data_IF_522783327713
#
_entry.id   IF_522783327713
#
_cell.length_a   1.000
_cell.length_b   1.000
_cell.length_c   1.000
_cell.angle_alpha   90.00
_cell.angle_beta   90.00
_cell.angle_gamma   90.00
#
_symmetry.space_group_name_H-M   'P 1'
#
loop_
_entity.id
_entity.type
_entity.pdbx_description
1 polymer ?
#
# COMPACT_ATOMS: atom_id res chain seq x y z
N UNK A 1 -72.16 1.57 23.44
CA UNK A 1 -71.33 1.09 22.00
C UNK A 1 -70.12 0.95 22.91
N UNK A 2 -69.51 -0.43 23.51
CA UNK A 2 -68.69 -0.87 24.33
C UNK A 2 -67.59 -1.31 23.42
N UNK A 3 -66.41 -0.62 23.30
CA UNK A 3 -65.01 -1.57 23.17
C UNK A 3 -64.97 -2.73 23.76
N UNK A 4 -65.08 -3.63 23.13
CA UNK A 4 -64.48 -5.02 23.78
C UNK A 4 -62.86 -5.25 23.27
N UNK A 5 -61.95 -5.55 23.41
CA UNK A 5 -60.64 -6.20 23.49
C UNK A 5 -60.92 -7.35 23.77
N UNK A 6 -60.48 -7.75 22.70
CA UNK A 6 -59.84 -9.19 23.19
C UNK A 6 -58.77 -9.88 21.76
N UNK A 7 -57.38 -9.70 22.29
CA UNK A 7 -56.17 -10.72 22.01
C UNK A 7 -57.04 -11.68 21.07
N UNK A 8 -55.85 -12.48 20.10
CA UNK A 8 -55.54 -13.75 19.73
C UNK A 8 -54.01 -13.68 18.43
N UNK A 9 -53.08 -14.34 19.05
CA UNK A 9 -52.02 -14.58 18.77
C UNK A 9 -52.08 -15.26 16.94
N UNK A 10 -51.11 -14.99 16.45
CA UNK A 10 -50.36 -15.84 15.35
C UNK A 10 -49.05 -16.14 15.64
N UNK A 11 -49.04 -17.22 16.62
CA UNK A 11 -47.99 -18.32 16.78
C UNK A 11 -47.47 -18.78 15.40
N UNK A 12 -46.18 -18.12 14.50
CA UNK A 12 -46.16 -19.25 13.02
C UNK A 12 -44.54 -18.43 12.85
N UNK A 13 -43.42 -18.63 13.60
CA UNK A 13 -42.18 -18.87 13.15
C UNK A 13 -41.99 -19.78 12.21
N UNK A 14 -41.05 -19.24 11.40
CA UNK A 14 -40.45 -20.32 10.15
C UNK A 14 -39.66 -21.16 10.81
N UNK A 15 -40.63 -22.60 11.04
CA UNK A 15 -40.01 -24.05 11.50
C UNK A 15 -38.97 -24.41 10.61
N UNK A 16 -37.14 -24.32 10.81
CA UNK A 16 -36.16 -24.40 10.17
C UNK A 16 -35.74 -23.38 10.00
N UNK A 17 -35.35 -22.05 10.14
CA UNK A 17 -33.39 -21.71 10.08
C UNK A 17 -32.30 -22.82 10.53
N UNK A 18 -32.11 -23.51 9.67
CA UNK A 18 -30.45 -24.29 10.12
C UNK A 18 -29.75 -23.28 11.26
N UNK A 19 -29.89 -23.18 12.23
CA UNK A 19 -28.45 -22.50 12.83
C UNK A 19 -27.47 -23.24 12.47
N UNK A 20 -26.76 -22.79 11.90
CA UNK A 20 -25.39 -23.39 11.07
C UNK A 20 -24.76 -22.58 12.48
N UNK A 21 -24.52 -23.49 13.74
CA UNK A 21 -23.31 -23.38 14.70
C UNK A 21 -22.12 -23.61 13.88
N UNK A 22 -21.55 -22.86 13.37
CA UNK A 22 -20.39 -22.80 12.73
C UNK A 22 -19.49 -22.41 14.06
N UNK A 23 -19.69 -23.28 14.51
CA UNK A 23 -18.63 -23.72 15.76
C UNK A 23 -17.45 -23.55 14.68
N UNK A 24 -16.82 -22.48 14.19
CA UNK A 24 -15.28 -22.23 14.30
C UNK A 24 -15.19 -22.30 15.81
N UNK A 25 -14.28 -23.96 16.01
CA UNK A 25 -13.99 -24.06 17.20
C UNK A 25 -12.19 -22.83 17.44
N UNK A 26 -12.95 -21.63 17.83
CA UNK A 26 -11.72 -20.62 18.12
C UNK A 26 -10.92 -21.63 19.20
N UNK A 27 -9.15 -21.67 18.91
CA UNK A 27 -8.61 -22.32 19.78
C UNK A 27 -8.16 -21.57 21.15
N UNK A 28 -8.46 -22.36 21.98
CA UNK A 28 -8.18 -21.57 23.55
C UNK A 28 -7.45 -20.38 23.36
N UNK A 29 -7.57 -19.47 24.25
CA UNK A 29 -6.95 -18.28 24.04
C UNK A 29 -5.41 -18.83 24.66
N UNK A 30 -4.67 -18.85 23.64
CA UNK A 30 -3.19 -19.20 24.20
C UNK A 30 -2.39 -20.50 23.54
N UNK A 31 -3.20 -21.19 22.99
CA UNK A 31 -3.09 -22.39 21.60
C UNK A 31 -2.50 -21.59 20.95
N UNK A 32 -2.33 -20.46 20.68
CA UNK A 32 -1.60 -19.77 18.95
C UNK A 32 -0.42 -19.86 19.31
N UNK A 33 0.45 -20.70 18.38
CA UNK A 33 1.81 -20.53 18.17
C UNK A 33 2.45 -21.10 19.80
N UNK A 34 2.95 -22.00 20.00
CA UNK A 34 4.44 -22.71 20.43
C UNK A 34 5.37 -22.56 20.55
N UNK A 35 6.14 -21.97 21.28
CA UNK A 35 7.45 -21.84 20.88
C UNK A 35 8.54 -22.98 21.88
N UNK A 36 8.68 -24.12 20.78
CA UNK A 36 10.21 -24.91 21.93
C UNK A 36 11.27 -24.24 21.79
N UNK A 37 12.36 -24.86 22.29
CA UNK A 37 13.56 -24.71 22.27
C UNK A 37 14.45 -24.51 21.19
N UNK A 38 14.22 -25.61 20.27
CA UNK A 38 14.56 -25.64 18.32
C UNK A 38 13.66 -24.82 17.74
N UNK A 39 12.81 -24.34 17.61
CA UNK A 39 12.13 -22.64 17.01
C UNK A 39 13.09 -21.52 17.56
N UNK A 40 13.13 -21.26 18.83
CA UNK A 40 14.08 -20.17 19.27
C UNK A 40 15.32 -20.25 19.04
N UNK A 41 16.23 -21.54 18.83
CA UNK A 41 16.94 -21.83 18.33
C UNK A 41 17.15 -21.13 17.10
N UNK A 42 16.22 -21.83 15.84
CA UNK A 42 16.03 -21.58 14.57
C UNK A 42 16.06 -19.83 14.04
N UNK A 43 15.28 -19.71 14.68
CA UNK A 43 15.10 -17.83 14.86
C UNK A 43 16.27 -17.20 15.38
N UNK A 44 16.98 -17.35 16.25
CA UNK A 44 18.25 -16.94 16.77
C UNK A 44 19.29 -17.03 15.86
N UNK A 45 19.15 -18.28 14.64
CA UNK A 45 20.55 -18.47 14.06
C UNK A 45 19.96 -17.65 12.61
N UNK A 46 18.81 -17.26 12.31
CA UNK A 46 18.45 -17.15 10.99
C UNK A 46 18.86 -15.11 11.69
N UNK A 47 18.45 -14.74 12.61
CA UNK A 47 19.15 -13.62 13.01
C UNK A 47 20.40 -13.17 12.54
N UNK A 48 21.20 -14.23 13.59
CA UNK A 48 22.71 -14.09 13.21
C UNK A 48 23.09 -13.80 11.81
N UNK A 49 22.54 -14.83 10.67
CA UNK A 49 22.78 -14.94 9.52
C UNK A 49 22.69 -13.63 8.82
N UNK A 50 21.58 -12.67 9.16
CA UNK A 50 20.93 -11.36 8.95
C UNK A 50 21.99 -10.29 9.38
N UNK A 51 22.43 -10.61 10.41
CA UNK A 51 23.26 -9.56 11.19
C UNK A 51 24.78 -9.80 10.53
N UNK A 52 25.40 -11.04 10.13
CA UNK A 52 26.27 -11.03 9.63
C UNK A 52 26.46 -10.61 8.03
N UNK A 53 25.45 -10.36 7.20
CA UNK A 53 24.74 -10.43 5.98
C UNK A 53 25.23 -8.57 6.13
N UNK A 54 24.62 -7.64 7.13
CA UNK A 54 24.24 -6.63 7.21
C UNK A 54 25.41 -5.75 7.68
N UNK A 55 26.66 -6.80 8.08
CA UNK A 55 27.74 -6.38 8.04
C UNK A 55 28.75 -6.47 7.12
N UNK A 56 27.86 -6.96 6.22
CA UNK A 56 29.07 -7.24 4.56
C UNK A 56 29.36 -8.42 4.44
N UNK A 57 28.42 -9.34 5.15
CA UNK A 57 29.00 -10.57 4.98
C UNK A 57 28.24 -11.74 3.74
N UNK A 58 28.74 -12.47 3.48
CA UNK A 58 28.04 -13.17 2.03
C UNK A 58 26.69 -14.46 2.78
N UNK A 59 25.24 -13.68 2.02
CA UNK A 59 24.56 -15.24 2.66
C UNK A 59 24.63 -16.17 2.26
N UNK A 60 24.95 -16.97 1.10
CA UNK A 60 25.56 -18.36 0.43
C UNK A 60 26.89 -18.39 0.75
N UNK A 61 26.82 -19.61 1.80
CA UNK A 61 28.82 -20.36 1.53
C UNK A 61 28.51 -21.35 2.84
N UNK A 62 29.71 -21.60 2.72
CA UNK A 62 30.30 -22.78 3.62
C UNK A 62 29.73 -22.28 5.08
N UNK A 63 30.51 -21.15 5.38
CA UNK A 63 30.27 -20.31 6.68
C UNK A 63 28.79 -20.88 8.08
N UNK A 64 29.24 -20.50 9.88
CA UNK A 64 28.00 -20.75 10.42
C UNK A 64 27.33 -19.41 9.85
N UNK A 65 27.29 -18.33 9.68
CA UNK A 65 26.22 -17.16 9.83
C UNK A 65 25.48 -17.39 8.05
N UNK A 66 26.04 -18.44 7.48
CA UNK A 66 25.41 -18.42 5.64
C UNK A 66 24.51 -19.65 5.95
N UNK A 67 23.98 -19.32 4.23
CA UNK A 67 22.79 -20.31 4.15
C UNK A 67 23.46 -21.53 3.52
N UNK A 68 23.40 -22.82 4.34
CA UNK A 68 24.03 -24.11 4.18
C UNK A 68 23.08 -24.96 4.40
N UNK A 69 23.34 -26.20 4.19
CA UNK A 69 22.90 -27.41 5.00
C UNK A 69 24.53 -28.26 5.06
N UNK A 70 24.89 -28.41 6.42
CA UNK A 70 26.27 -28.98 7.41
C UNK A 70 27.44 -28.37 6.40
N UNK A 71 27.72 -27.16 6.20
CA UNK A 71 28.36 -26.82 4.90
C UNK A 71 28.33 -26.37 4.12
N UNK A 72 27.76 -27.16 3.08
CA UNK A 72 27.47 -27.55 1.81
C UNK A 72 26.29 -26.01 1.13
N UNK A 73 26.41 -25.41 0.58
CA UNK A 73 25.82 -23.88 0.44
C UNK A 73 24.82 -24.56 -0.54
N UNK A 74 23.28 -24.26 -0.23
CA UNK A 74 22.12 -24.50 -0.12
C UNK A 74 21.15 -23.35 -1.03
N UNK A 75 21.14 -23.01 -1.74
CA UNK A 75 20.04 -21.28 -1.95
C UNK A 75 18.61 -22.02 -1.66
N UNK A 76 18.26 -22.88 -1.50
CA UNK A 76 16.61 -23.57 -1.47
C UNK A 76 16.55 -23.58 0.13
N UNK A 77 17.09 -23.14 0.65
CA UNK A 77 16.97 -23.81 2.48
C UNK A 77 16.46 -22.10 2.76
N UNK A 78 15.33 -22.33 3.37
CA UNK A 78 14.50 -21.55 4.16
C UNK A 78 15.03 -20.48 5.10
N UNK A 79 16.68 -19.82 5.50
CA UNK A 79 17.22 -20.10 6.23
C UNK A 79 17.36 -17.75 6.22
N UNK A 80 17.64 -17.40 7.37
CA UNK A 80 17.54 -16.40 7.55
C UNK A 80 16.60 -15.28 7.39
N UNK A 81 16.60 -14.24 7.58
CA UNK A 81 15.33 -13.36 7.45
C UNK A 81 15.34 -12.49 5.73
N UNK A 82 14.03 -11.85 5.68
CA UNK A 82 13.63 -11.27 4.67
C UNK A 82 14.21 -9.88 4.77
N UNK A 83 14.92 -9.60 3.76
CA UNK A 83 15.74 -7.90 3.45
C UNK A 83 13.87 -7.46 3.20
N UNK A 84 13.88 -5.81 3.10
CA UNK A 84 12.67 -5.28 3.59
C UNK A 84 12.41 -4.93 2.20
N UNK A 85 13.64 -4.49 1.43
CA UNK A 85 13.30 -4.61 0.00
C UNK A 85 13.23 -5.89 -1.32
N UNK A 86 12.81 -7.10 -0.49
CA UNK A 86 12.80 -8.00 -1.21
C UNK A 86 13.68 -9.19 -2.32
N UNK A 87 15.12 -8.52 -1.97
CA UNK A 87 16.05 -8.54 -2.56
C UNK A 87 16.83 -9.98 -1.98
N UNK A 88 17.97 -10.94 -2.80
CA UNK A 88 18.18 -11.92 -1.93
C UNK A 88 16.97 -13.18 -1.43
N UNK A 89 15.72 -12.81 -2.02
CA UNK A 89 15.09 -13.83 -1.99
C UNK A 89 15.13 -15.16 -2.97
N UNK A 90 16.18 -15.04 -4.26
CA UNK A 90 16.77 -16.33 -4.80
C UNK A 90 18.09 -15.98 -4.54
N UNK A 91 19.35 -17.06 -4.05
CA UNK A 91 20.01 -16.83 -3.67
C UNK A 91 21.02 -17.71 -4.66
N UNK A 92 20.34 -18.06 -6.16
CA UNK A 92 20.82 -18.64 -7.25
C UNK A 92 22.36 -17.32 -7.39
N UNK A 93 23.33 -17.92 -7.88
CA UNK A 93 24.96 -16.78 -8.06
C UNK A 93 24.69 -17.26 -9.40
N UNK A 94 24.96 -18.15 -10.31
CA UNK A 94 25.02 -18.02 -11.68
C UNK A 94 23.66 -18.33 -12.37
N UNK A 95 23.34 -17.88 -13.26
CA UNK A 95 22.65 -16.23 -13.53
C UNK A 95 22.91 -15.87 -11.83
N UNK A 96 23.65 -14.37 -11.63
CA UNK A 96 22.85 -13.84 -10.50
C UNK A 96 21.49 -13.98 -10.39
N UNK A 97 20.59 -13.83 -9.62
CA UNK A 97 19.42 -14.40 -9.57
C UNK A 97 19.14 -12.80 -8.09
N UNK A 98 19.67 -12.39 -7.43
CA UNK A 98 19.47 -11.89 -5.35
C UNK A 98 18.37 -10.70 -5.65
N UNK A 99 18.37 -10.31 -7.36
CA UNK A 99 17.11 -9.11 -7.60
C UNK A 99 16.45 -9.64 -7.98
N UNK A 100 15.80 -11.20 -8.07
CA UNK A 100 14.76 -11.24 -8.65
C UNK A 100 13.41 -10.63 -7.11
N UNK A 101 12.60 -10.57 -7.90
CA UNK A 101 11.58 -9.84 -7.13
C UNK A 101 11.82 -9.17 -6.09
N UNK A 102 12.53 -8.43 -6.17
CA UNK A 102 13.18 -6.66 -5.66
C UNK A 102 12.52 -5.65 -5.98
N UNK A 103 11.49 -4.62 -4.83
CA UNK A 103 11.55 -3.65 -4.90
C UNK A 103 11.78 -2.75 -5.94
N UNK A 104 12.03 -1.52 -6.65
CA UNK A 104 12.63 -0.83 -7.14
C UNK A 104 12.90 -1.16 -8.76
N UNK A 105 12.53 -2.61 -9.41
CA UNK A 105 12.73 -2.84 -10.61
C UNK A 105 11.78 -2.47 -11.52
N UNK A 106 12.41 -2.47 -12.86
CA UNK A 106 11.48 -2.88 -14.00
C UNK A 106 10.70 -3.42 -14.46
N UNK A 107 9.14 -3.28 -14.26
CA UNK A 107 8.78 -4.58 -14.66
C UNK A 107 9.11 -5.04 -15.79
N UNK A 108 8.82 -6.28 -15.80
CA UNK A 108 9.13 -7.42 -17.44
C UNK A 108 7.94 -7.15 -18.44
N UNK A 109 7.79 -6.76 -19.26
CA UNK A 109 7.35 -7.16 -20.57
C UNK A 109 7.41 -8.26 -21.37
N UNK A 110 5.93 -8.99 -21.08
CA UNK A 110 5.61 -10.15 -21.89
C UNK A 110 5.36 -9.89 -23.07
N UNK A 111 5.26 -8.63 -23.73
CA UNK A 111 4.94 -7.95 -25.43
C UNK A 111 5.47 -6.83 -25.65
N UNK A 112 5.59 -6.82 -26.77
CA UNK A 112 6.40 -5.08 -27.30
C UNK A 112 5.49 -4.80 -27.02
N UNK A 113 5.75 -3.42 -26.48
CA UNK A 113 5.05 -1.65 -26.01
C UNK A 113 4.68 -1.66 -27.40
N UNK A 114 3.25 -0.93 -27.38
CA UNK A 114 2.06 0.08 -28.48
C UNK A 114 1.59 1.13 -27.66
N UNK A 115 2.48 2.03 -28.34
CA UNK A 115 2.40 3.24 -28.15
C UNK A 115 1.42 4.09 -29.38
N UNK A 116 0.19 4.62 -29.10
CA UNK A 116 -0.40 5.05 -30.37
C UNK A 116 -0.92 6.65 -30.79
N UNK A 117 -1.19 7.21 -31.79
CA UNK A 117 -1.35 8.57 -31.79
C UNK A 117 -2.36 8.67 -30.91
N UNK A 118 -2.85 9.64 -30.91
CA UNK A 118 -4.23 10.68 -29.96
C UNK A 118 -4.86 12.08 -30.74
N UNK A 119 -5.60 12.53 -29.94
CA UNK A 119 -6.43 13.77 -30.66
C UNK A 119 -5.60 14.55 -30.14
N UNK A 120 -6.08 15.92 -31.11
CA UNK A 120 -5.53 16.58 -31.47
C UNK A 120 -4.23 17.44 -31.82
N UNK A 121 -3.42 16.12 -32.22
CA UNK A 121 -2.22 16.19 -32.28
C UNK A 121 -1.08 15.74 -31.44
N UNK A 122 -1.69 15.04 -30.42
CA UNK A 122 -0.60 14.47 -29.10
C UNK A 122 -0.98 12.70 -29.89
N UNK A 123 0.54 12.43 -28.71
CA UNK A 123 0.47 10.72 -29.20
C UNK A 123 1.21 10.20 -27.50
N UNK A 124 0.83 8.88 -27.39
CA UNK A 124 1.37 8.21 -26.20
C UNK A 124 2.91 7.56 -26.80
N UNK A 125 3.32 7.90 -27.84
CA UNK A 125 5.01 7.84 -28.35
C UNK A 125 5.35 9.25 -27.52
N UNK A 126 5.08 10.29 -27.09
CA UNK A 126 5.47 11.14 -26.66
C UNK A 126 6.43 11.21 -25.10
N UNK A 127 7.43 11.19 -25.05
CA UNK A 127 7.61 10.86 -23.62
C UNK A 127 7.22 11.83 -22.50
N UNK A 128 6.92 13.39 -22.55
CA UNK A 128 6.67 14.15 -21.69
C UNK A 128 5.51 15.34 -22.75
N UNK A 129 4.66 15.89 -22.07
CA UNK A 129 3.82 16.59 -22.52
C UNK A 129 2.79 16.15 -21.78
N UNK A 130 1.33 16.71 -22.10
CA UNK A 130 0.06 16.08 -21.67
C UNK A 130 -0.60 15.64 -23.14
N UNK A 131 -1.24 14.54 -22.96
CA UNK A 131 -1.63 13.76 -24.19
C UNK A 131 -3.48 14.09 -24.03
N UNK A 132 -3.87 14.29 -25.45
CA UNK A 132 -5.39 14.54 -25.35
C UNK A 132 -6.25 13.57 -25.80
N UNK A 133 -6.94 12.57 -24.99
CA UNK A 133 -7.80 11.62 -25.38
C UNK A 133 -8.96 11.42 -25.00
N UNK A 134 -10.09 11.87 -25.60
CA UNK A 134 -11.05 11.67 -25.24
C UNK A 134 -11.82 9.97 -24.78
N UNK A 135 -11.39 9.27 -25.69
CA UNK A 135 -11.69 7.50 -25.83
C UNK A 135 -11.78 6.86 -24.68
N UNK A 136 -11.22 7.16 -23.44
CA UNK A 136 -11.16 6.10 -22.33
C UNK A 136 -12.12 6.61 -21.66
N UNK A 137 -12.85 7.87 -21.93
CA UNK A 137 -14.29 8.06 -21.21
C UNK A 137 -15.30 7.72 -22.00
N UNK A 138 -15.40 7.59 -23.33
CA UNK A 138 -15.98 7.08 -23.93
C UNK A 138 -16.51 5.54 -24.08
N UNK A 139 -15.02 4.90 -23.85
CA UNK A 139 -15.00 3.44 -23.37
C UNK A 139 -15.89 3.31 -22.31
N UNK A 140 -15.31 3.79 -21.40
CA UNK A 140 -16.34 4.10 -19.75
C UNK A 140 -17.48 4.61 -20.26
N UNK A 141 -18.38 5.13 -20.86
CA UNK A 141 -19.60 5.19 -20.79
C UNK A 141 -20.25 4.20 -21.70
N UNK A 142 -19.65 3.76 -22.87
CA UNK A 142 -19.82 2.41 -23.57
C UNK A 142 -19.75 1.15 -22.51
N UNK A 143 -19.45 1.08 -22.37
CA UNK A 143 -19.03 -0.45 -21.74
C UNK A 143 -19.29 -0.44 -19.88
N UNK A 144 -18.71 0.36 -19.14
CA UNK A 144 -18.80 -0.09 -17.30
C UNK A 144 -20.34 0.74 -17.20
N UNK A 145 -20.72 1.95 -17.99
CA UNK A 145 -22.27 2.24 -17.50
C UNK A 145 -23.52 1.32 -17.30
N UNK A 146 -23.61 1.15 -15.65
CA UNK A 146 -24.55 -0.04 -14.90
C UNK A 146 -25.97 0.78 -15.69
N UNK A 147 -25.94 2.24 -15.78
CA UNK A 147 -27.30 2.33 -16.25
C UNK A 147 -28.29 1.82 -16.92
N UNK A 148 -29.42 2.60 -17.14
CA UNK A 148 -30.38 2.41 -18.52
C UNK A 148 -29.90 2.74 -19.47
N UNK A 149 -28.66 3.24 -19.95
CA UNK A 149 -27.85 3.65 -21.21
C UNK A 149 -27.56 2.82 -21.56
N UNK A 150 -27.01 2.07 -20.88
CA UNK A 150 -26.40 0.33 -21.28
C UNK A 150 -26.89 -0.25 -21.94
N UNK A 151 -27.13 -0.80 -23.03
CA UNK A 151 -27.87 -2.08 -23.86
C UNK A 151 -27.55 -3.39 -22.99
N UNK A 152 -26.43 -3.58 -22.82
CA UNK A 152 -25.62 -4.56 -22.07
C UNK A 152 -25.86 -4.88 -20.37
N UNK A 153 -26.17 -3.87 -19.58
CA UNK A 153 -26.82 -4.17 -18.29
C UNK A 153 -28.25 -3.79 -17.97
N UNK A 154 -28.75 -3.21 -19.34
CA UNK A 154 -30.12 -3.54 -19.63
C UNK A 154 -30.64 -5.45 -19.58
N UNK A 155 -29.72 -6.00 -20.36
CA UNK A 155 -29.85 -7.43 -20.67
C UNK A 155 -29.52 -8.06 -19.56
N UNK A 156 -28.23 -7.59 -19.05
CA UNK A 156 -27.95 -8.33 -17.60
C UNK A 156 -28.90 -8.39 -16.58
N UNK A 157 -29.41 -7.12 -16.76
CA UNK A 157 -30.44 -7.09 -15.56
C UNK A 157 -31.91 -7.51 -15.47
N UNK A 158 -32.35 -6.95 -16.96
CA UNK A 158 -34.00 -8.06 -17.58
C UNK A 158 -33.18 -9.42 -17.18
N UNK A 159 -32.24 -10.41 -17.20
CA UNK A 159 -32.01 -11.31 -17.22
C UNK A 159 -31.04 -12.22 -15.38
N UNK A 160 -31.50 -11.95 -14.29
CA UNK A 160 -30.90 -11.99 -13.48
C UNK A 160 -29.83 -13.66 -13.24
N UNK A 161 -30.03 -14.41 -13.92
CA UNK A 161 -29.88 -15.40 -14.10
C UNK A 161 -28.31 -15.95 -14.62
N UNK A 162 -27.72 -16.11 -13.24
CA UNK A 162 -26.10 -16.24 -14.40
C UNK A 162 -26.22 -17.13 -15.50
N UNK A 163 -25.00 -17.26 -16.00
CA UNK A 163 -24.75 -18.22 -17.41
C UNK A 163 -24.97 -19.02 -17.55
N UNK A 164 -25.76 -19.94 -18.53
CA UNK A 164 -26.71 -21.20 -18.26
C UNK A 164 -28.09 -21.38 -17.52
N UNK A 165 -28.69 -20.02 -17.08
CA UNK A 165 -29.90 -19.76 -16.08
C UNK A 165 -30.29 -21.13 -15.28
N UNK A 166 -29.34 -21.54 -14.58
CA UNK A 166 -29.03 -22.44 -13.74
C UNK A 166 -29.28 -21.72 -12.19
N UNK A 167 -28.62 -20.94 -11.58
CA UNK A 167 -28.77 -19.99 -10.61
C UNK A 167 -29.68 -18.53 -10.93
N UNK A 168 -30.50 -18.03 -10.39
CA UNK A 168 -31.07 -16.89 -10.74
C UNK A 168 -31.00 -15.94 -9.07
N UNK A 169 -30.45 -14.80 -9.62
CA UNK A 169 -30.90 -13.96 -8.47
C UNK A 169 -32.36 -13.20 -8.44
N UNK A 170 -32.68 -12.51 -7.35
CA UNK A 170 -33.74 -11.79 -7.42
C UNK A 170 -33.49 -10.76 -8.45
N UNK A 171 -34.74 -10.07 -9.03
CA UNK A 171 -34.51 -8.22 -9.48
C UNK A 171 -34.28 -8.01 -8.30
N UNK A 172 -33.97 -6.39 -8.52
CA UNK A 172 -33.53 -5.69 -7.63
C UNK A 172 -33.51 -4.27 -8.12
N UNK A 173 -34.05 -3.30 -7.27
CA UNK A 173 -34.39 -1.82 -7.43
C UNK A 173 -33.12 -1.14 -8.33
N UNK A 174 -33.03 -0.33 -9.21
CA UNK A 174 -31.98 0.26 -9.16
C UNK A 174 -31.65 1.21 -8.17
N UNK A 175 -30.23 1.76 -8.43
CA UNK A 175 -29.85 2.98 -7.13
C UNK A 175 -30.42 4.25 -7.42
N UNK A 176 -30.89 4.66 -6.13
CA UNK A 176 -31.91 6.25 -6.68
C UNK A 176 -30.71 7.19 -6.97
N UNK A 177 -29.39 7.02 -6.27
CA UNK A 177 -28.83 8.31 -6.17
C UNK A 177 -27.99 7.94 -7.85
N UNK A 178 -27.52 7.06 -8.20
CA UNK A 178 -26.82 6.85 -9.69
C UNK A 178 -27.74 6.15 -10.77
N UNK A 179 -28.83 5.57 -10.76
CA UNK A 179 -29.78 4.98 -11.64
C UNK A 179 -29.09 3.50 -11.76
N UNK A 180 -27.92 3.48 -11.62
CA UNK A 180 -27.73 2.26 -11.70
C UNK A 180 -27.96 0.85 -11.34
N UNK A 181 -28.46 -0.42 -12.56
CA UNK A 181 -28.91 -1.08 -12.78
C UNK A 181 -28.83 -2.28 -11.87
N UNK A 182 -29.72 -2.70 -11.22
CA UNK A 182 -29.17 -3.99 -10.01
C UNK A 182 -28.84 -5.21 -11.01
N UNK A 183 -27.49 -5.49 -10.87
CA UNK A 183 -27.01 -7.01 -11.67
C UNK A 183 -26.73 -7.59 -10.55
N UNK A 184 -26.90 -8.77 -10.28
CA UNK A 184 -26.74 -10.05 -9.03
C UNK A 184 -25.52 -10.36 -9.35
N UNK A 185 -24.34 -10.68 -7.96
CA UNK A 185 -23.55 -11.07 -8.23
C UNK A 185 -23.47 -12.96 -7.98
N UNK A 186 -23.28 -13.11 -9.15
CA UNK A 186 -23.49 -14.74 -9.40
C UNK A 186 -22.10 -15.15 -9.97
N UNK A 187 -21.62 -15.95 -9.84
CA UNK A 187 -20.44 -16.40 -10.24
C UNK A 187 -20.29 -17.13 -11.29
N UNK A 188 -19.25 -16.87 -12.06
CA UNK A 188 -19.26 -17.44 -13.85
C UNK A 188 -19.01 -19.26 -14.00
N UNK A 189 -19.16 -20.02 -12.77
CA UNK A 189 -19.62 -21.30 -13.06
C UNK A 189 -21.07 -21.56 -12.63
N UNK A 190 -22.12 -20.70 -13.68
CA UNK A 190 -23.22 -21.27 -13.27
C UNK A 190 -23.78 -20.64 -12.16
N UNK A 191 -22.84 -20.04 -11.31
CA UNK A 191 -23.83 -19.52 -9.91
C UNK A 191 -23.55 -20.92 -8.95
N UNK A 192 -22.60 -21.89 -9.22
CA UNK A 192 -23.13 -23.17 -8.66
C UNK A 192 -21.63 -23.02 -7.46
N UNK A 193 -21.08 -22.03 -7.76
CA UNK A 193 -20.22 -21.03 -6.50
C UNK A 193 -20.65 -20.54 -5.25
N UNK A 194 -20.27 -20.20 -4.36
CA UNK A 194 -20.77 -18.87 -3.70
C UNK A 194 -20.33 -17.28 -3.99
N UNK A 195 -21.31 -16.31 -4.26
CA UNK A 195 -20.87 -15.23 -4.74
C UNK A 195 -19.71 -14.99 -3.75
N UNK A 196 -19.95 -13.88 -4.14
CA UNK A 196 -18.16 -13.11 -3.56
C UNK A 196 -18.93 -11.94 -2.56
N UNK A 197 -18.41 -11.48 -1.26
CA UNK A 197 -18.67 -10.44 -0.15
C UNK A 197 -17.90 -9.34 -0.26
N UNK A 198 -18.04 -8.46 -0.12
CA UNK A 198 -17.47 -6.86 -0.07
C UNK A 198 -16.03 -7.09 0.82
N UNK A 199 -15.46 -8.00 1.70
CA UNK A 199 -14.15 -8.85 2.20
C UNK A 199 -13.43 -9.18 0.86
N UNK A 200 -13.98 -9.81 0.22
CA UNK A 200 -13.13 -10.74 -0.67
C UNK A 200 -12.78 -10.12 -1.69
N UNK A 201 -13.29 -8.48 -2.24
CA UNK A 201 -12.77 -6.99 -3.03
C UNK A 201 -12.02 -6.34 -2.18
N UNK A 202 -11.85 -6.15 -0.87
CA UNK A 202 -11.04 -5.57 0.18
C UNK A 202 -9.43 -6.24 -0.04
N UNK A 203 -9.78 -7.67 0.24
CA UNK A 203 -8.60 -8.27 0.46
C UNK A 203 -7.91 -8.41 -1.10
N UNK A 204 -8.42 -8.65 -1.89
CA UNK A 204 -8.05 -8.45 -3.53
C UNK A 204 -7.12 -6.85 -3.49
N UNK A 205 -8.04 -6.67 -3.46
CA UNK A 205 -7.32 -4.77 -3.19
C UNK A 205 -5.84 -4.62 -1.93
N UNK A 206 -6.05 -5.03 -1.32
CA UNK A 206 -5.06 -5.19 -0.25
C UNK A 206 -3.94 -5.99 -0.55
N UNK A 207 -3.93 -6.91 -1.23
CA UNK A 207 -3.50 -8.02 -2.05
C UNK A 207 -2.55 -7.53 -3.41
N UNK A 208 -3.35 -7.06 -4.27
CA UNK A 208 -2.36 -6.03 -5.49
C UNK A 208 -1.78 -5.03 -5.12
N UNK A 209 -2.09 -4.47 -3.69
CA UNK A 209 -1.39 -3.11 -3.41
C UNK A 209 0.10 -3.83 -2.57
N UNK A 210 0.44 -5.37 -2.28
CA UNK A 210 1.66 -5.93 -1.91
C UNK A 210 2.35 -6.71 -3.18
N UNK A 211 1.73 -6.87 -4.54
CA UNK A 211 2.38 -7.27 -5.71
C UNK A 211 2.56 -6.01 -6.43
N UNK A 212 2.34 -4.83 -6.66
CA UNK A 212 2.74 -4.02 -7.89
C UNK A 212 2.22 -2.50 -7.18
N UNK A 213 3.27 -1.62 -7.25
CA UNK A 213 2.72 -0.28 -7.27
C UNK A 213 3.60 0.86 -8.47
N UNK A 214 2.93 1.66 -8.79
CA UNK A 214 3.56 2.33 -10.01
C UNK A 214 3.94 3.69 -9.53
N UNK A 215 5.53 4.58 -10.01
CA UNK A 215 5.68 5.95 -9.76
C UNK A 215 4.68 6.43 -10.99
N UNK A 216 3.80 7.39 -10.02
CA UNK A 216 3.28 8.78 -11.03
C UNK A 216 3.43 9.58 -11.31
N UNK A 217 3.74 10.46 -12.32
CA UNK A 217 4.11 11.81 -12.74
C UNK A 217 5.58 12.35 -13.27
N UNK A 218 5.59 13.68 -13.26
CA UNK A 218 6.84 13.41 -14.08
C UNK A 218 6.74 13.70 -15.77
N UNK A 219 5.87 13.34 -16.35
CA UNK A 219 5.96 13.28 -17.57
C UNK A 219 4.63 13.73 -18.27
N UNK A 220 3.85 14.84 -17.44
CA UNK A 220 2.78 15.30 -18.23
C UNK A 220 1.15 13.98 -17.80
N UNK A 221 0.15 14.75 -18.48
CA UNK A 221 -1.13 14.24 -18.08
C UNK A 221 -1.82 13.23 -19.24
N UNK A 222 -2.58 12.62 -18.97
CA UNK A 222 -3.68 12.36 -20.08
C UNK A 222 -4.91 13.48 -19.72
N UNK A 223 -5.33 14.35 -20.95
CA UNK A 223 -6.82 15.15 -20.44
C UNK A 223 -7.85 14.44 -21.48
N UNK A 224 -8.64 14.05 -20.77
CA UNK A 224 -9.82 13.26 -21.35
C UNK A 224 -10.99 14.24 -21.37
N UNK A 225 -11.18 14.96 -22.77
CA UNK A 225 -12.27 15.70 -22.87
C UNK A 225 -13.40 15.15 -22.68
N UNK A 226 -14.52 15.21 -22.04
CA UNK A 226 -15.81 15.05 -22.11
C UNK A 226 -16.87 15.68 -23.10
N UNK A 227 -17.61 14.49 -23.89
CA UNK A 227 -18.49 14.80 -24.85
C UNK A 227 -19.85 15.54 -24.87
N UNK A 228 -20.30 16.40 -25.41
CA UNK A 228 -21.45 17.08 -25.15
C UNK A 228 -22.81 16.17 -24.28
N UNK A 229 -22.78 14.69 -24.62
CA UNK A 229 -23.89 14.07 -24.11
C UNK A 229 -23.13 12.78 -22.87
N UNK A 230 -22.01 13.64 -22.68
CA UNK A 230 -21.71 12.94 -20.90
C UNK A 230 -22.57 13.48 -20.08
N UNK A 231 -22.73 12.35 -18.94
CA UNK A 231 -23.32 13.20 -17.87
C UNK A 231 -22.65 14.07 -17.20
N UNK A 232 -21.40 13.87 -16.95
CA UNK A 232 -20.93 15.08 -16.10
C UNK A 232 -20.72 16.23 -17.12
N UNK A 233 -21.27 16.33 -18.48
CA UNK A 233 -20.83 17.63 -18.97
C UNK A 233 -21.66 18.47 -18.83
N UNK A 234 -20.92 20.10 -18.65
CA UNK A 234 -21.88 21.20 -18.39
C UNK A 234 -21.81 22.04 -19.67
N UNK A 235 -22.80 22.37 -19.37
CA UNK A 235 -22.45 23.32 -21.22
C UNK A 235 -21.91 24.74 -20.92
N UNK A 236 -21.04 25.51 -21.55
CA UNK A 236 -20.34 26.64 -21.23
C UNK A 236 -19.32 26.37 -19.88
N UNK A 237 -18.82 25.61 -19.44
CA UNK A 237 -18.35 25.59 -18.44
C UNK A 237 -16.59 25.14 -18.74
N UNK A 238 -15.92 25.61 -18.41
CA UNK A 238 -14.42 25.49 -18.60
C UNK A 238 -13.63 24.42 -18.36
N UNK A 239 -14.26 23.75 -17.44
CA UNK A 239 -13.69 22.16 -17.11
C UNK A 239 -14.27 20.74 -17.57
N UNK A 240 -14.74 21.29 -18.48
CA UNK A 240 -15.81 19.52 -19.23
C UNK A 240 -14.55 18.54 -19.97
N UNK A 241 -13.79 18.13 -18.43
CA UNK A 241 -12.53 17.32 -18.62
C UNK A 241 -12.08 16.74 -17.44
N UNK A 242 -11.69 15.33 -17.74
CA UNK A 242 -10.77 14.51 -16.62
C UNK A 242 -9.61 15.04 -16.95
N UNK A 243 -8.57 14.26 -15.82
CA UNK A 243 -6.88 14.77 -15.97
C UNK A 243 -6.98 13.34 -15.33
N UNK A 244 -5.76 12.75 -15.95
CA UNK A 244 -4.95 11.76 -15.06
C UNK A 244 -3.62 11.93 -15.24
N UNK A 245 -2.69 11.69 -14.10
CA UNK A 245 -1.51 11.84 -14.69
C UNK A 245 -0.64 10.63 -14.90
N UNK A 246 0.16 10.98 -16.01
CA UNK A 246 0.82 9.80 -16.81
C UNK A 246 2.13 9.23 -15.81
N UNK A 247 2.22 7.80 -15.66
CA UNK A 247 3.66 7.07 -15.37
C UNK A 247 4.92 7.82 -15.23
N UNK A 248 5.89 7.72 -14.28
CA UNK A 248 6.83 8.22 -14.56
C UNK A 248 8.29 7.28 -15.23
N UNK A 249 8.33 7.31 -16.54
CA UNK A 249 9.00 7.16 -17.48
C UNK A 249 10.62 7.20 -16.52
N UNK A 250 11.42 5.92 -17.12
CA UNK A 250 13.08 6.15 -16.76
C UNK A 250 14.00 6.58 -17.61
N UNK A 251 14.90 7.17 -16.84
CA UNK A 251 16.14 7.95 -17.69
C UNK A 251 16.54 6.91 -18.55
N UNK A 252 16.71 7.32 -19.99
CA UNK A 252 17.34 7.07 -21.24
C UNK A 252 19.19 6.77 -20.12
N UNK A 253 19.84 6.80 -22.52
CA UNK A 253 21.31 6.58 -21.87
C UNK A 253 22.12 8.01 -21.56
N UNK A 254 21.30 8.38 -21.05
CA UNK A 254 22.15 10.40 -20.63
C UNK A 254 21.79 10.18 -19.34
N UNK A 255 21.05 9.00 -18.44
CA UNK A 255 20.65 9.15 -17.29
C UNK A 255 19.86 10.07 -16.63
N UNK A 256 19.36 10.97 -17.12
CA UNK A 256 18.18 12.20 -16.80
C UNK A 256 17.00 11.62 -17.50
N UNK A 257 16.46 11.82 -16.39
CA UNK A 257 14.56 11.62 -16.67
C UNK A 257 14.08 13.14 -17.35
N UNK A 258 12.99 13.04 -17.67
CA UNK A 258 12.39 14.85 -18.87
C UNK A 258 13.52 14.55 -20.18
N UNK A 259 14.24 13.88 -20.96
CA UNK A 259 14.92 13.85 -21.90
C UNK A 259 13.77 13.25 -23.17
N UNK A 260 14.55 13.19 -24.45
CA UNK A 260 14.14 12.99 -25.53
C UNK A 260 14.20 11.07 -25.85
N UNK A 261 15.43 10.33 -24.92
CA UNK A 261 15.42 9.18 -25.10
C UNK A 261 15.04 8.40 -23.60
N UNK A 262 14.46 9.22 -23.20
CA UNK A 262 13.59 8.59 -21.72
C UNK A 262 13.02 6.94 -22.19
N UNK A 263 12.85 6.08 -21.22
CA UNK A 263 12.21 4.87 -21.42
C UNK A 263 11.12 5.13 -21.18
N UNK A 264 9.93 4.62 -21.81
CA UNK A 264 8.48 4.53 -21.24
C UNK A 264 8.74 2.86 -20.64
N UNK A 265 9.05 2.55 -19.59
CA UNK A 265 8.65 1.54 -18.89
C UNK A 265 8.75 1.86 -17.02
N UNK A 266 8.00 1.28 -16.54
CA UNK A 266 7.55 1.08 -14.99
C UNK A 266 8.32 0.91 -14.44
N UNK A 267 8.44 1.19 -13.04
CA UNK A 267 9.15 0.89 -12.03
C UNK A 267 8.24 -0.01 -11.07
N UNK A 268 8.08 -1.11 -10.12
CA UNK A 268 7.53 -1.48 -9.49
C UNK A 268 8.09 -0.89 -8.00
N UNK A 269 7.70 -0.29 -6.68
CA UNK A 269 7.70 0.26 -6.24
C UNK A 269 7.65 -0.88 -5.52
N UNK A 270 7.00 -2.10 -4.92
CA UNK A 270 6.61 -2.97 -4.29
C UNK A 270 7.73 -4.23 -4.56
N UNK A 271 7.48 -5.22 -3.45
CA UNK A 271 8.08 -6.24 -3.44
C UNK A 271 6.73 -7.31 -4.10
N UNK A 272 6.87 -7.72 -5.17
CA UNK A 272 5.68 -8.73 -5.94
C UNK A 272 6.15 -10.28 -5.59
N UNK A 273 6.13 -9.99 -3.82
CA UNK A 273 5.91 -11.15 -2.91
C UNK A 273 5.10 -11.09 -2.60
N UNK A 274 4.67 -12.39 -2.01
CA UNK A 274 3.48 -12.24 -0.88
C UNK A 274 4.23 -12.63 0.39
N UNK A 275 4.85 -11.07 0.84
CA UNK A 275 5.34 -11.08 2.16
C UNK A 275 5.32 -10.00 3.51
N UNK A 276 3.44 -9.57 3.11
CA UNK A 276 3.42 -8.54 3.84
C UNK A 276 3.53 -7.35 3.77
N UNK A 277 4.68 -7.06 2.38
CA UNK A 277 5.17 -5.47 2.48
C UNK A 277 3.90 -4.29 2.36
N UNK A 278 2.57 -4.56 2.21
CA UNK A 278 1.87 -3.65 2.41
C UNK A 278 1.64 -3.30 3.71
N UNK A 279 1.97 -3.97 4.61
CA UNK A 279 2.33 -3.34 6.43
C UNK A 279 3.48 -3.65 6.57
N UNK A 280 4.85 -3.82 6.48
CA UNK A 280 6.18 -3.70 6.47
C UNK A 280 7.36 -2.77 5.84
N UNK A 281 6.01 -2.26 4.63
CA UNK A 281 7.07 -1.63 3.66
C UNK A 281 7.42 -2.37 2.43
N UNK A 282 8.00 -1.98 1.38
CA UNK A 282 9.29 -2.09 0.52
C UNK A 282 10.50 -1.62 0.52
N UNK A 283 10.54 -0.82 1.17
CA UNK A 283 12.14 0.20 1.53
C UNK A 283 12.49 0.36 3.08
N UNK A 284 13.54 0.10 3.28
CA UNK A 284 14.06 -0.30 4.51
C UNK A 284 14.25 1.37 5.05
N UNK A 285 14.13 2.56 4.27
CA UNK A 285 13.90 3.45 5.47
C UNK A 285 12.33 3.75 5.48
N UNK A 286 11.68 3.36 4.89
CA UNK A 286 10.26 3.82 4.99
C UNK A 286 10.03 2.70 6.38
N UNK A 287 9.94 1.52 6.63
CA UNK A 287 10.16 0.88 7.76
C UNK A 287 11.06 1.27 8.86
N UNK A 288 11.68 2.08 8.37
CA UNK A 288 12.04 2.72 9.77
C UNK A 288 11.44 3.84 10.66
N UNK A 289 10.39 4.79 9.85
CA UNK A 289 9.14 5.84 10.37
C UNK A 289 7.89 4.82 10.52
N UNK A 290 8.13 3.56 10.43
CA UNK A 290 6.73 3.29 10.70
C UNK A 290 6.81 2.15 11.69
N UNK A 291 7.83 1.73 12.56
CA UNK A 291 8.35 0.94 13.16
C UNK A 291 8.21 1.79 14.99
N UNK A 292 7.47 1.18 15.59
CA UNK A 292 7.75 2.07 17.38
C UNK A 292 8.95 1.97 17.64
N UNK A 293 9.58 3.20 18.48
CA UNK A 293 10.36 3.24 19.36
C UNK A 293 10.33 4.28 20.24
N UNK A 294 10.78 3.97 21.59
CA UNK A 294 11.26 4.19 22.82
C UNK A 294 12.41 4.35 23.20
N UNK A 295 12.87 5.96 24.06
CA UNK A 295 14.16 5.90 24.47
C UNK A 295 14.82 5.37 25.66
N UNK A 296 15.76 4.71 25.16
CA UNK A 296 16.92 3.82 26.35
C UNK A 296 18.19 5.02 26.25
N UNK A 297 18.27 4.92 27.57
CA UNK A 297 19.62 6.09 27.71
C UNK A 297 19.64 7.44 26.88
N UNK A 298 18.74 8.01 26.25
CA UNK A 298 18.76 8.89 25.10
C UNK A 298 18.99 8.43 23.99
N UNK A 299 18.83 6.95 23.49
CA UNK A 299 18.76 6.56 22.40
C UNK A 299 17.30 6.06 21.85
N UNK A 300 17.11 6.09 20.36
CA UNK A 300 16.09 5.28 19.71
C UNK A 300 16.16 3.77 19.76
N UNK A 301 15.35 2.68 20.43
CA UNK A 301 15.76 1.71 20.47
C UNK A 301 14.14 1.09 20.13
N UNK A 302 14.09 0.36 18.93
CA UNK A 302 12.81 -0.32 18.75
C UNK A 302 12.15 -0.93 19.58
N UNK A 303 11.13 -1.50 19.56
CA UNK A 303 10.38 -2.04 21.07
C UNK A 303 9.98 -3.86 20.35
N UNK A 304 10.00 -3.81 19.15
CA UNK A 304 9.13 -4.60 17.92
C UNK A 304 7.85 -4.43 17.06
N UNK A 305 7.23 -3.66 18.07
CA UNK A 305 6.32 -2.99 17.10
C UNK A 305 6.20 -2.29 16.37
N UNK A 306 4.98 -1.96 15.40
CA UNK A 306 4.56 -1.31 14.55
C UNK A 306 3.87 0.39 15.32
N UNK A 307 4.26 1.13 14.45
CA UNK A 307 3.52 2.71 15.50
C UNK A 307 1.93 2.17 15.03
N UNK A 308 1.57 2.52 16.75
CA UNK A 308 -0.23 2.67 16.85
C UNK A 308 -0.50 4.24 16.59
N UNK A 309 -1.57 4.35 16.55
CA UNK A 309 -2.29 5.32 16.82
C UNK A 309 -3.46 5.72 18.03
N UNK A 310 -3.77 6.60 18.47
CA UNK A 310 -4.25 6.66 19.58
C UNK A 310 -5.43 5.97 20.50
N UNK A 311 -6.14 5.33 19.43
CA UNK A 311 -7.22 4.48 19.66
C UNK A 311 -7.15 3.36 19.90
N UNK A 312 -7.25 2.52 21.06
CA UNK A 312 -6.59 1.04 21.82
C UNK A 312 -7.59 0.75 22.51
N UNK A 313 -7.42 -0.70 22.42
CA UNK A 313 -8.61 -1.48 23.49
C UNK A 313 -8.02 -2.84 23.65
N UNK A 314 -8.10 -3.32 24.95
CA UNK A 314 -7.81 -4.54 25.53
C UNK A 314 -7.51 -5.38 24.46
N UNK A 315 -6.42 -6.50 23.84
CA UNK A 315 -6.03 -7.42 23.01
C UNK A 315 -7.37 -8.72 24.05
N UNK A 316 -7.88 -9.73 23.40
CA UNK A 316 -8.28 -10.94 24.07
C UNK A 316 -7.67 -11.77 23.95
N UNK A 317 -6.24 -11.38 24.58
CA UNK A 317 -4.78 -12.42 25.15
C UNK A 317 -5.14 -12.56 26.44
N UNK A 318 -5.37 -11.96 27.18
CA UNK A 318 -5.23 -11.91 28.53
C UNK A 318 -3.88 -11.73 29.21
N UNK A 319 -3.28 -11.12 28.37
CA UNK A 319 -1.97 -10.27 28.83
C UNK A 319 -2.11 -8.83 29.47
N UNK A 320 -2.10 -8.56 30.26
CA UNK A 320 -2.12 -7.10 30.83
C UNK A 320 -1.09 -6.61 30.39
N UNK A 321 -1.58 -4.96 29.82
CA UNK A 321 -1.61 -3.87 29.11
C UNK A 321 -1.35 -4.41 27.39
N UNK A 322 -1.67 -5.43 27.58
CA UNK A 322 -1.55 -5.52 25.70
C UNK A 322 -2.69 -5.12 25.03
N UNK A 323 -2.58 -4.57 24.38
CA UNK A 323 -3.80 -3.53 23.29
C UNK A 323 -3.62 -3.71 21.66
N UNK A 324 -4.84 -4.07 21.24
CA UNK A 324 -4.62 -3.55 20.11
C UNK A 324 -5.36 -2.23 19.94
N UNK A 325 -4.30 -1.37 18.87
CA UNK A 325 -4.54 -0.21 18.31
C UNK A 325 -5.07 0.25 17.26
N UNK A 326 -5.56 1.17 16.51
CA UNK A 326 -5.49 1.75 15.22
C UNK A 326 -4.16 2.07 14.84
N UNK A 327 -4.24 1.58 12.93
CA UNK A 327 -2.55 2.10 12.69
C UNK A 327 -2.58 3.48 12.83
N UNK A 328 -0.79 3.97 13.25
CA UNK A 328 -0.59 5.54 13.39
C UNK A 328 -1.05 6.13 12.34
N UNK A 329 -1.61 7.04 12.06
CA UNK A 329 -1.95 8.35 11.06
C UNK A 329 -0.74 9.74 10.92
N UNK A 330 -0.76 9.77 10.40
CA UNK A 330 0.43 10.84 9.99
C UNK A 330 0.93 12.14 10.97
N UNK A 331 -0.18 12.09 11.80
CA UNK A 331 0.45 13.23 12.95
C UNK A 331 1.07 12.39 13.94
N UNK A 332 0.90 11.04 14.68
CA UNK A 332 1.47 10.21 15.13
C UNK A 332 3.26 9.97 14.09
N UNK A 333 3.14 9.60 13.10
CA UNK A 333 4.20 9.39 12.27
C UNK A 333 5.01 10.58 12.50
N UNK A 334 5.15 11.75 12.56
CA UNK A 334 5.30 13.30 12.52
C UNK A 334 5.81 13.28 14.00
N UNK A 335 4.84 12.96 14.85
CA UNK A 335 5.53 13.04 16.15
C UNK A 335 6.43 11.90 16.50
N UNK A 336 6.54 11.15 16.43
CA UNK A 336 7.46 9.90 16.45
C UNK A 336 9.06 10.38 15.94
N UNK A 337 8.68 10.68 14.58
CA UNK A 337 10.06 11.24 13.70
C UNK A 337 10.81 12.12 14.90
N UNK A 338 9.92 13.23 14.95
CA UNK A 338 10.69 14.52 15.68
C UNK A 338 11.23 13.95 16.88
N UNK A 339 10.36 13.21 17.64
CA UNK A 339 10.56 13.13 19.26
C UNK A 339 11.72 11.91 19.75
N UNK A 340 11.30 11.27 19.06
CA UNK A 340 12.26 9.81 19.15
C UNK A 340 13.51 9.45 17.86
N UNK A 341 13.46 10.06 16.94
CA UNK A 341 14.08 9.82 15.70
C UNK A 341 14.79 11.13 15.18
N UNK A 342 14.72 12.48 16.09
CA UNK A 342 15.03 13.43 15.75
C UNK A 342 14.98 14.25 14.60
N UNK A 343 13.75 13.32 14.03
CA UNK A 343 13.79 14.28 12.31
C UNK A 343 12.61 15.10 11.97
N UNK A 344 12.29 16.24 11.34
CA UNK A 344 10.99 16.98 10.96
C UNK A 344 10.86 16.37 9.91
N UNK A 345 9.53 15.65 9.82
CA UNK A 345 8.90 15.29 8.92
C UNK A 345 8.30 16.85 8.35
N UNK A 346 7.91 16.78 6.94
CA UNK A 346 6.76 18.30 6.34
C UNK A 346 5.65 17.21 5.49
N UNK A 347 5.07 18.00 5.83
CA UNK A 347 3.61 17.57 5.15
C UNK A 347 3.69 16.91 3.55
N UNK A 348 4.88 17.62 2.71
CA UNK A 348 5.21 16.94 1.67
C UNK A 348 6.11 15.46 1.96
N UNK A 349 6.80 15.31 2.69
CA UNK A 349 7.03 13.90 2.98
C UNK A 349 6.19 12.96 2.74
N UNK A 350 4.78 13.16 3.09
CA UNK A 350 3.98 11.85 3.15
C UNK A 350 3.81 11.46 1.77
N UNK A 351 4.25 12.63 0.71
CA UNK A 351 4.55 11.91 -0.78
C UNK A 351 5.42 11.46 -1.08
N UNK A 352 6.79 11.81 -0.08
CA UNK A 352 8.22 11.01 -0.23
C UNK A 352 8.83 10.52 0.40
N UNK A 353 9.27 9.87 1.12
CA UNK A 353 10.00 9.36 2.35
C UNK A 353 11.29 10.00 2.01
N UNK A 354 12.05 10.35 2.58
CA UNK A 354 13.41 10.50 3.11
C UNK A 354 13.96 9.61 2.88
N UNK A 355 15.49 9.66 2.36
CA UNK A 355 16.13 8.32 2.72
C UNK A 355 16.75 8.14 4.10
N UNK A 356 16.76 7.13 4.45
CA UNK A 356 17.47 6.99 6.03
C UNK A 356 18.66 6.34 5.56
N UNK A 357 19.63 6.51 6.16
CA UNK A 357 21.10 5.27 5.83
C UNK A 357 20.49 4.06 6.42
N UNK A 358 20.41 2.72 6.04
CA UNK A 358 20.17 1.76 6.75
C UNK A 358 20.41 0.09 6.57
N UNK A 359 20.26 -1.08 7.20
CA UNK A 359 20.61 -1.73 6.24
C UNK A 359 19.80 -2.52 5.64
N UNK A 360 19.87 -4.07 4.77
CA UNK A 360 18.46 -4.71 4.39
C UNK A 360 17.42 -5.20 5.07
N UNK A 361 17.55 -4.78 6.55
CA UNK A 361 16.44 -5.44 7.21
C UNK A 361 15.80 -4.61 7.80
N UNK A 362 16.03 -2.99 7.28
CA UNK A 362 15.49 -2.00 7.94
C UNK A 362 15.98 -1.41 9.53
N UNK A 363 16.86 -2.05 9.63
CA UNK A 363 17.55 -1.30 10.59
C UNK A 363 18.50 0.12 10.47
N UNK A 364 18.63 1.52 11.27
CA UNK A 364 19.07 2.29 10.69
C UNK A 364 20.45 2.20 11.21
N UNK A 365 21.51 2.92 10.60
CA UNK A 365 22.85 2.81 11.14
C UNK A 365 22.74 3.94 11.91
N UNK A 366 23.02 4.13 13.09
CA UNK A 366 23.12 5.33 13.90
C UNK A 366 24.34 6.41 14.01
N UNK A 367 24.15 7.20 13.97
CA UNK A 367 25.24 8.27 13.75
C UNK A 367 25.64 8.69 15.02
N UNK A 368 26.90 9.16 15.57
CA UNK A 368 27.61 9.20 16.70
C UNK A 368 27.00 9.47 18.35
N UNK A 369 25.70 10.32 17.97
CA UNK A 369 24.76 10.39 19.18
C UNK A 369 23.53 9.19 19.03
N UNK A 370 23.16 8.13 18.43
CA UNK A 370 22.62 6.64 18.19
C UNK A 370 21.09 6.93 17.42
N UNK A 371 21.19 8.53 17.34
CA UNK A 371 20.23 8.81 15.85
C UNK A 371 19.89 8.20 14.82
N UNK A 372 19.21 8.11 14.12
CA UNK A 372 18.96 7.80 12.65
C UNK A 372 19.67 8.97 11.54
N UNK A 373 20.18 8.75 10.33
CA UNK A 373 20.97 9.68 9.49
C UNK A 373 20.05 9.70 8.63
N UNK A 374 19.64 10.97 7.95
CA UNK A 374 19.07 11.46 6.33
C UNK A 374 20.55 11.24 5.23
N UNK A 375 20.34 10.67 4.78
CA UNK A 375 21.10 10.46 3.35
C UNK A 375 21.11 11.70 2.63
N UNK A 376 22.06 12.56 2.08
CA UNK A 376 21.84 13.91 1.88
C UNK A 376 22.73 14.26 0.74
N UNK A 377 22.54 15.25 -1.03
CA UNK A 377 22.62 14.86 -1.71
C UNK A 377 24.23 15.62 -2.03
N UNK A 378 25.34 15.33 -2.63
CA UNK A 378 26.46 15.98 -2.59
C UNK A 378 26.47 17.01 -3.80
N UNK A 379 27.36 17.78 -3.07
CA UNK A 379 27.45 18.46 -2.00
C UNK A 379 26.96 18.73 -1.27
N UNK A 380 27.04 18.64 -0.01
CA UNK A 380 26.03 18.12 1.13
C UNK A 380 25.79 19.91 1.65
N UNK A 381 24.27 20.40 1.64
CA UNK A 381 23.69 21.17 1.92
C UNK A 381 24.36 22.05 2.99
N UNK A 382 24.50 23.23 2.62
CA UNK A 382 25.28 24.59 3.46
C UNK A 382 25.06 24.21 4.76
N UNK A 383 25.65 24.15 5.54
CA UNK A 383 25.44 24.17 6.75
C UNK A 383 24.25 22.58 7.83
N UNK A 384 24.75 21.93 6.80
CA UNK A 384 23.72 20.43 7.33
C UNK A 384 24.69 19.82 8.04
N UNK A 385 25.70 19.64 7.66
CA UNK A 385 26.63 18.65 8.11
C UNK A 385 28.45 19.58 8.80
N UNK A 386 29.15 19.56 9.68
CA UNK A 386 30.28 20.14 9.26
C UNK A 386 31.20 19.74 7.79
N UNK A 387 32.05 21.11 7.48
CA UNK A 387 33.36 21.10 6.77
C UNK A 387 33.85 19.67 6.62
N UNK A 388 34.07 18.71 5.38
CA UNK A 388 34.51 17.71 5.11
C UNK A 388 34.03 16.74 5.93
N UNK A 389 33.29 16.34 6.50
CA UNK A 389 32.22 15.67 7.02
C UNK A 389 31.02 14.31 5.46
N UNK A 390 30.93 13.37 5.65
CA UNK A 390 29.90 12.75 4.69
C UNK A 390 29.03 13.59 4.45
N UNK A 391 28.38 13.46 3.74
CA UNK A 391 26.54 14.13 3.75
C UNK A 391 25.84 12.99 4.03
N UNK A 392 25.72 13.05 5.83
CA UNK A 392 24.56 11.88 6.93
C UNK A 392 24.78 12.75 7.33
N UNK A 393 22.95 13.42 8.15
CA UNK A 393 22.92 14.43 8.92
C UNK A 393 22.07 13.43 9.97
N UNK A 394 22.53 13.58 10.60
CA UNK A 394 22.23 12.60 12.35
C UNK A 394 21.39 13.33 12.52
N UNK A 395 20.00 12.75 12.95
CA UNK A 395 18.78 13.33 13.36
C UNK A 395 19.25 13.87 14.79
N UNK A 396 18.62 14.93 15.30
CA UNK A 396 18.46 15.43 16.89
C UNK A 396 17.54 16.23 17.30
N UNK A 397 16.61 15.10 18.69
CA UNK A 397 15.40 16.32 18.91
C UNK A 397 15.47 17.94 19.36
N UNK A 398 16.77 18.08 19.76
CA UNK A 398 16.91 19.41 20.34
C UNK A 398 17.02 20.06 19.20
N UNK A 399 17.33 19.90 17.66
CA UNK A 399 17.16 21.04 16.69
C UNK A 399 16.40 21.62 16.26
N UNK A 400 16.16 22.48 15.78
CA UNK A 400 14.76 23.42 15.00
C UNK A 400 14.13 24.08 16.04
N UNK A 401 14.37 23.88 17.39
CA UNK A 401 13.61 24.47 19.07
C UNK A 401 12.93 23.09 19.23
N UNK A 402 13.10 22.09 19.14
CA UNK A 402 12.52 20.64 19.54
C UNK A 402 12.13 20.28 18.39
N UNK A 403 11.90 20.56 17.22
CA UNK A 403 11.23 20.19 16.00
C UNK A 403 12.38 18.77 15.06
N UNK A 404 13.40 18.54 15.52
CA UNK A 404 14.02 17.77 15.12
C UNK A 404 14.69 18.28 13.86
N UNK A 405 15.81 17.42 13.01
CA UNK A 405 16.77 17.98 11.87
C UNK A 405 15.78 18.14 10.63
N UNK A 406 16.33 19.04 9.67
CA UNK A 406 14.89 18.93 8.10
C UNK A 406 15.07 17.87 7.37
N UNK A 407 14.19 17.14 7.12
CA UNK A 407 14.06 16.15 6.19
C UNK A 407 13.90 16.52 4.30
N UNK A 408 14.05 17.89 4.43
CA UNK A 408 14.17 18.18 3.29
C UNK A 408 15.00 17.95 1.46
N UNK A 409 16.14 18.28 2.37
CA UNK A 409 17.36 18.45 2.44
C UNK A 409 18.13 17.14 1.72
N UNK A 410 17.05 15.61 2.66
CA UNK A 410 17.47 14.62 2.33
C UNK A 410 17.36 13.83 0.58
N UNK A 411 17.77 12.81 0.14
CA UNK A 411 17.79 12.34 -1.04
C UNK A 411 16.05 11.53 -0.54
N UNK A 412 15.29 11.06 -1.35
CA UNK A 412 14.31 10.46 -1.45
C UNK A 412 13.92 9.41 -2.00
N UNK A 413 13.13 8.34 -1.63
CA UNK A 413 13.20 6.91 -1.82
C UNK A 413 12.10 6.62 -3.17
N UNK A 414 11.13 8.03 -3.34
CA UNK A 414 9.91 7.83 -4.45
C UNK A 414 9.03 6.76 -3.92
N UNK A 415 9.07 6.27 -2.36
CA UNK A 415 8.22 5.70 -1.48
C UNK A 415 7.07 6.89 -1.37
N UNK A 416 5.91 6.31 -1.10
CA UNK A 416 4.98 7.51 0.02
C UNK A 416 4.16 6.56 0.79
N UNK A 417 4.46 7.18 1.97
CA UNK A 417 4.03 6.90 3.36
C UNK A 417 2.51 6.90 3.31
N UNK A 418 1.63 7.25 2.57
CA UNK A 418 -0.25 7.35 2.27
C UNK A 418 -0.13 6.84 0.46
N UNK A 419 -0.80 6.15 0.55
CA UNK A 419 -1.06 5.71 -1.46
C UNK A 419 -2.48 5.73 -1.22
N UNK A 420 -3.03 5.74 -2.60
CA UNK A 420 -4.52 5.67 -3.09
C UNK A 420 -5.45 5.68 -2.39
N UNK A 421 -5.30 7.09 -1.54
CA UNK A 421 -6.28 7.63 -0.63
C UNK A 421 -7.73 8.09 -1.59
N UNK A 422 -8.47 7.64 -1.09
CA UNK A 422 -9.91 7.73 -1.28
C UNK A 422 -10.50 9.46 -1.78
N UNK A 423 -10.83 9.62 -2.83
CA UNK A 423 -11.13 11.17 -3.59
C UNK A 423 -11.85 12.35 -1.93
N UNK A 424 -12.43 11.38 -1.08
CA UNK A 424 -13.09 12.16 -0.35
C UNK A 424 -12.40 12.55 0.79
N UNK A 425 -10.85 11.69 1.06
CA UNK A 425 -10.29 11.76 2.06
C UNK A 425 -8.79 12.34 1.49
N UNK A 426 -9.05 13.27 0.70
CA UNK A 426 -7.95 13.71 0.43
C UNK A 426 -8.13 15.43 0.78
N UNK A 427 -7.23 15.92 1.89
CA UNK A 427 -7.83 17.45 1.89
C UNK A 427 -8.38 18.20 0.97
N UNK A 428 -9.17 18.89 1.77
CA UNK A 428 -9.90 20.23 0.71
C UNK A 428 -10.66 21.14 1.19
N UNK A 429 -10.47 22.26 0.80
CA UNK A 429 -10.97 23.82 1.59
C UNK A 429 -12.41 23.38 1.40
N UNK A 430 -12.81 23.54 2.78
CA UNK A 430 -14.75 23.36 3.03
C UNK A 430 -14.89 22.17 3.70
N UNK A 431 -14.05 21.01 3.86
CA UNK A 431 -14.37 19.83 4.44
C UNK A 431 -14.43 19.98 5.72
N UNK A 432 -15.48 19.47 6.44
CA UNK A 432 -15.55 19.75 7.61
C UNK A 432 -14.41 17.91 8.26
N UNK A 433 -13.34 18.05 9.48
CA UNK A 433 -13.26 16.68 10.07
C UNK A 433 -13.93 15.42 10.23
N UNK A 434 -14.44 14.51 9.89
CA UNK A 434 -15.12 13.25 10.46
C UNK A 434 -15.46 13.94 11.71
N UNK A 435 -16.14 13.46 12.25
CA UNK A 435 -16.53 13.28 13.53
C UNK A 435 -15.91 11.87 14.24
N UNK A 436 -15.77 10.72 13.58
CA UNK A 436 -15.45 9.79 13.97
C UNK A 436 -16.27 8.70 14.64
N UNK A 437 -17.45 9.04 14.42
CA UNK A 437 -18.93 8.03 15.06
C UNK A 437 -19.08 7.44 13.94
N UNK A 438 -18.85 7.27 13.01
CA UNK A 438 -19.43 6.14 11.56
C UNK A 438 -18.20 5.70 11.46
N UNK A 439 -18.25 4.39 11.05
CA UNK A 439 -17.04 3.35 10.52
C UNK A 439 -17.52 3.69 8.90
N UNK A 440 -17.05 4.78 7.95
CA UNK A 440 -17.01 4.91 6.44
C UNK A 440 -16.33 4.23 6.16
N UNK A 441 -16.58 3.70 4.89
CA UNK A 441 -15.55 2.49 3.72
C UNK A 441 -14.74 2.91 3.31
N UNK A 442 -13.75 3.59 3.91
CA UNK A 442 -12.25 4.21 3.67
C UNK A 442 -11.77 5.00 4.94
N UNK A 443 -10.78 3.97 5.88
CA UNK A 443 -10.36 4.38 7.23
C UNK A 443 -9.68 5.17 7.19
N UNK A 444 -9.29 6.20 6.41
CA UNK A 444 -8.20 6.65 6.69
C UNK A 444 -8.21 8.51 7.52
N UNK A 445 -7.88 8.41 8.93
CA UNK A 445 -7.85 9.57 9.70
C UNK A 445 -7.43 10.36 9.66
N UNK A 446 -7.89 11.70 9.68
CA UNK A 446 -7.08 13.11 9.39
C UNK A 446 -7.29 13.68 10.75
N UNK A 447 -6.09 14.19 11.00
CA UNK A 447 -6.69 15.25 12.33
C UNK A 447 -5.71 16.40 11.44
N UNK A 448 -6.06 17.51 11.61
CA UNK A 448 -5.15 18.75 11.03
C UNK A 448 -4.49 19.23 11.60
#
# INVERSE_FOLDING_TARGET
MTMIAMVLSTVGGPLFVPTVKAQAQTAPIGEGFHLDAGDLRFIFHAIEIAQDHAAGGTLLGPGPNQVNLFGTPNPQLPLGLRTVDGSFNNLVPVPDQHLFGASDLVFPRLTVPSFRPAEAGTSYTQKNGSVIDSQPRIISNLIVDQTANNPAAVAANANPCGSGGFVCGGGGTSDPVTGALFIPNITPDFGLSAPFNLMFTFFGQFFDHGLDLVNKGGNGAVIMPLQPDDPLFVAGSPTNFMVMTRATNLPGPDGIVGTADDIQDGINQTTPWVDQNQTYTSHASHQVFLRQYQMIAGRPVGDGKMLDGGFCTPRPTGIPGDQICNIGNWGEVKTQAATKLGIRLVDQDVFNVPLLLTDPYGHFKPGPRGFPQLVLPAPCPAGSVPAGASCLLEGDPAANGGAGVDSSGAFRTNHQFLNDIAHNAAPNPGLVPDADTTISVFGVRWSR
#
